data_IF_396198573155
#
_entry.id   IF_396198573155
#
_cell.length_a   1.000
_cell.length_b   1.000
_cell.length_c   1.000
_cell.angle_alpha   90.00
_cell.angle_beta   90.00
_cell.angle_gamma   90.00
#
_symmetry.space_group_name_H-M   'P 1'
#
loop_
_entity.id
_entity.type
_entity.pdbx_description
1 polymer ?
2 branched ?
3 branched ?
4 non-polymer ?
5 non-polymer ?
6 non-polymer ?
7 non-polymer ?
8 water ?
#
# COMPACT_ATOMS: atom_id res chain seq x y z
N UNK A 1 -13.81 -17.18 18.18
CA UNK A 1 -12.58 -16.40 17.90
C UNK A 1 -12.54 -15.16 18.78
N UNK A 2 -11.32 -14.69 19.07
CA UNK A 2 -11.16 -13.49 19.86
C UNK A 2 -10.50 -12.43 18.97
N UNK A 3 -10.66 -11.17 19.34
CA UNK A 3 -10.01 -10.13 18.54
C UNK A 3 -8.50 -10.31 18.64
N UNK A 4 -7.80 -10.09 17.53
CA UNK A 4 -6.34 -10.22 17.56
C UNK A 4 -5.74 -9.03 18.31
N UNK A 5 -4.68 -9.29 19.08
CA UNK A 5 -3.98 -8.20 19.77
C UNK A 5 -2.55 -8.19 19.23
N UNK A 6 -1.97 -7.02 19.06
CA UNK A 6 -0.60 -6.87 18.57
C UNK A 6 0.39 -7.04 19.72
N UNK A 7 0.59 -8.31 20.10
CA UNK A 7 1.43 -8.62 21.25
C UNK A 7 2.87 -8.89 20.89
N UNK A 8 3.21 -9.12 19.62
CA UNK A 8 4.57 -9.48 19.27
C UNK A 8 5.32 -8.32 18.64
N UNK A 9 6.64 -8.43 18.60
CA UNK A 9 7.49 -7.45 17.93
C UNK A 9 7.82 -8.04 16.54
N UNK A 10 8.52 -7.26 15.73
CA UNK A 10 8.93 -7.71 14.41
C UNK A 10 10.07 -8.71 14.54
N UNK A 11 10.11 -9.68 13.64
CA UNK A 11 11.21 -10.61 13.55
C UNK A 11 12.40 -9.79 13.02
N UNK A 12 13.60 -10.30 13.23
CA UNK A 12 14.80 -9.65 12.72
C UNK A 12 14.87 -9.89 11.21
N UNK A 13 14.98 -8.79 10.46
CA UNK A 13 14.99 -8.85 9.01
C UNK A 13 16.43 -8.88 8.51
N UNK A 14 16.89 -10.03 8.00
CA UNK A 14 18.27 -10.13 7.51
C UNK A 14 18.29 -10.26 6.01
N UNK A 15 17.12 -10.50 5.43
CA UNK A 15 16.93 -10.58 3.99
C UNK A 15 15.45 -10.80 3.72
N UNK A 16 15.10 -10.86 2.43
CA UNK A 16 13.70 -11.04 2.04
C UNK A 16 13.56 -12.29 1.19
N UNK A 17 12.51 -13.08 1.38
CA UNK A 17 12.33 -14.28 0.55
C UNK A 17 11.05 -14.13 -0.24
N UNK A 18 10.95 -14.80 -1.38
CA UNK A 18 9.73 -14.72 -2.20
C UNK A 18 8.55 -15.29 -1.44
N UNK A 19 7.41 -14.58 -1.50
CA UNK A 19 6.20 -15.04 -0.80
C UNK A 19 5.09 -15.38 -1.80
N UNK A 20 4.82 -14.47 -2.73
CA UNK A 20 3.80 -14.73 -3.75
C UNK A 20 4.10 -13.94 -5.03
N UNK A 21 3.55 -14.43 -6.13
CA UNK A 21 3.73 -13.74 -7.41
C UNK A 21 2.62 -14.26 -8.31
N UNK A 22 1.82 -13.44 -8.94
CA UNK A 22 0.73 -14.01 -9.74
C UNK A 22 0.94 -14.04 -11.23
N UNK A 23 1.94 -13.36 -11.79
CA UNK A 23 2.18 -13.38 -13.24
C UNK A 23 0.89 -13.09 -13.99
N UNK A 24 0.11 -12.13 -13.52
CA UNK A 24 -1.21 -11.88 -14.08
C UNK A 24 -1.21 -11.40 -15.52
N UNK A 25 -0.26 -10.50 -15.84
CA UNK A 25 -0.27 -9.96 -17.22
C UNK A 25 0.18 -11.03 -18.21
N UNK A 26 1.18 -11.83 -17.87
CA UNK A 26 1.58 -12.95 -18.72
C UNK A 26 0.39 -13.89 -18.96
N UNK A 27 -0.21 -14.34 -17.85
CA UNK A 27 -1.31 -15.31 -17.95
C UNK A 27 -2.52 -14.72 -18.65
N UNK A 28 -2.85 -13.46 -18.33
CA UNK A 28 -3.95 -12.74 -18.91
C UNK A 28 -3.89 -12.47 -20.40
N UNK A 29 -2.71 -12.65 -21.00
CA UNK A 29 -2.57 -12.53 -22.46
C UNK A 29 -3.47 -13.52 -23.17
N UNK A 30 -3.80 -14.67 -22.56
CA UNK A 30 -4.67 -15.68 -23.15
C UNK A 30 -5.56 -16.37 -22.13
N UNK A 31 -6.14 -15.61 -21.20
CA UNK A 31 -7.08 -16.18 -20.22
C UNK A 31 -7.86 -14.99 -19.65
N UNK A 32 -8.99 -15.21 -19.00
CA UNK A 32 -9.88 -14.15 -18.58
C UNK A 32 -9.50 -13.52 -17.26
N UNK A 33 -8.44 -12.73 -17.35
CA UNK A 33 -7.89 -12.03 -16.21
C UNK A 33 -8.40 -10.60 -16.20
N UNK A 34 -8.87 -10.15 -15.05
CA UNK A 34 -9.37 -8.79 -14.92
C UNK A 34 -8.24 -7.75 -14.92
N UNK A 35 -8.55 -6.60 -15.51
CA UNK A 35 -7.61 -5.48 -15.47
C UNK A 35 -7.69 -4.92 -14.04
N UNK A 36 -6.56 -4.70 -13.39
CA UNK A 36 -6.57 -4.14 -12.05
C UNK A 36 -5.56 -3.00 -11.95
N UNK A 37 -5.46 -2.39 -10.79
CA UNK A 37 -4.41 -1.52 -10.34
C UNK A 37 -4.59 -1.40 -8.82
N UNK A 38 -3.62 -0.77 -8.16
CA UNK A 38 -3.65 -0.57 -6.71
C UNK A 38 -3.89 -1.85 -5.93
N UNK A 39 -3.03 -2.84 -6.08
CA UNK A 39 -3.15 -4.12 -5.41
C UNK A 39 -2.59 -4.08 -3.99
N UNK A 40 -2.91 -5.13 -3.23
CA UNK A 40 -2.31 -5.29 -1.90
C UNK A 40 -2.52 -6.73 -1.46
N UNK A 41 -2.04 -7.06 -0.25
CA UNK A 41 -2.17 -8.42 0.27
C UNK A 41 -2.75 -8.29 1.69
N UNK A 42 -3.57 -9.24 2.11
CA UNK A 42 -4.13 -9.15 3.46
C UNK A 42 -4.47 -10.56 3.94
N UNK A 43 -4.18 -10.86 5.20
CA UNK A 43 -4.44 -12.17 5.73
C UNK A 43 -5.64 -12.19 6.69
N UNK A 44 -6.32 -13.33 6.65
CA UNK A 44 -7.36 -13.73 7.57
C UNK A 44 -6.65 -14.75 8.46
N UNK A 45 -7.28 -15.23 9.52
CA UNK A 45 -6.70 -16.21 10.40
C UNK A 45 -6.38 -17.54 9.73
N UNK A 46 -7.06 -17.91 8.66
CA UNK A 46 -6.85 -19.18 7.99
C UNK A 46 -6.39 -19.08 6.54
N UNK A 47 -6.15 -17.89 6.02
CA UNK A 47 -5.77 -17.77 4.61
C UNK A 47 -5.20 -16.39 4.32
N UNK A 48 -4.34 -16.26 3.33
CA UNK A 48 -3.86 -14.92 2.95
C UNK A 48 -4.25 -14.72 1.49
N UNK A 49 -4.72 -13.54 1.11
CA UNK A 49 -5.20 -13.35 -0.27
C UNK A 49 -4.64 -12.09 -0.89
N UNK A 50 -4.69 -12.05 -2.23
CA UNK A 50 -4.33 -10.83 -2.97
C UNK A 50 -5.60 -10.01 -3.15
N UNK A 51 -5.47 -8.69 -3.14
CA UNK A 51 -6.58 -7.74 -3.27
C UNK A 51 -6.20 -6.72 -4.34
N UNK A 52 -7.17 -6.10 -4.98
CA UNK A 52 -6.88 -5.02 -5.93
C UNK A 52 -8.18 -4.33 -6.35
N UNK A 53 -8.02 -3.21 -7.04
CA UNK A 53 -9.18 -2.54 -7.61
C UNK A 53 -9.32 -2.97 -9.06
N UNK A 54 -10.33 -3.77 -9.33
CA UNK A 54 -10.63 -4.18 -10.70
C UNK A 54 -11.05 -2.96 -11.52
N UNK A 55 -11.00 -3.09 -12.83
CA UNK A 55 -11.49 -2.07 -13.74
C UNK A 55 -12.73 -2.56 -14.48
N UNK A 56 -13.23 -3.73 -14.09
CA UNK A 56 -14.49 -4.24 -14.63
C UNK A 56 -14.41 -4.61 -16.11
N UNK A 57 -13.31 -5.23 -16.49
CA UNK A 57 -13.10 -5.71 -17.85
C UNK A 57 -11.88 -6.64 -17.80
N UNK A 58 -11.78 -7.54 -18.75
CA UNK A 58 -10.56 -8.37 -18.83
C UNK A 58 -9.49 -7.59 -19.58
N UNK A 59 -8.25 -8.05 -19.57
CA UNK A 59 -7.17 -7.32 -20.26
C UNK A 59 -7.28 -7.45 -21.76
N UNK A 60 -7.66 -8.63 -22.26
CA UNK A 60 -7.84 -8.82 -23.70
C UNK A 60 -9.18 -8.26 -24.18
N UNK A 61 -10.10 -7.93 -23.27
CA UNK A 61 -11.39 -7.38 -23.68
C UNK A 61 -11.21 -5.99 -24.28
N UNK A 62 -12.13 -5.64 -25.17
CA UNK A 62 -12.14 -4.32 -25.80
C UNK A 62 -12.37 -3.22 -24.77
N UNK A 63 -13.03 -3.49 -23.64
CA UNK A 63 -13.21 -2.48 -22.60
C UNK A 63 -11.92 -2.21 -21.83
N UNK A 64 -10.79 -2.85 -22.15
CA UNK A 64 -9.52 -2.54 -21.48
C UNK A 64 -9.03 -1.16 -21.95
N UNK A 65 -9.50 -0.72 -23.11
CA UNK A 65 -9.11 0.59 -23.63
C UNK A 65 -9.57 1.69 -22.69
N UNK A 66 -8.66 2.49 -22.16
CA UNK A 66 -9.05 3.60 -21.29
C UNK A 66 -8.87 3.28 -19.82
N UNK A 67 -8.27 2.14 -19.49
CA UNK A 67 -8.09 1.74 -18.10
C UNK A 67 -6.94 2.43 -17.39
N UNK A 68 -6.28 3.43 -18.00
CA UNK A 68 -5.36 4.27 -17.26
C UNK A 68 -6.22 5.10 -16.29
N UNK A 69 -7.50 5.37 -16.58
CA UNK A 69 -8.37 6.19 -15.76
C UNK A 69 -8.50 5.63 -14.34
N UNK A 70 -8.47 6.53 -13.36
CA UNK A 70 -8.50 6.08 -11.97
C UNK A 70 -9.82 5.76 -11.31
N UNK A 71 -10.91 6.45 -11.67
CA UNK A 71 -12.13 6.35 -10.86
C UNK A 71 -13.42 6.19 -11.59
N UNK A 72 -13.67 5.04 -12.21
CA UNK A 72 -14.94 4.85 -12.92
C UNK A 72 -15.93 4.12 -12.03
N UNK A 73 -17.17 4.01 -12.54
CA UNK A 73 -18.24 3.27 -11.87
C UNK A 73 -18.07 1.77 -12.02
N UNK A 74 -17.07 1.31 -12.78
CA UNK A 74 -16.86 -0.09 -13.12
C UNK A 74 -15.75 -0.70 -12.27
N UNK A 75 -15.25 0.05 -11.29
CA UNK A 75 -14.23 -0.48 -10.40
C UNK A 75 -14.82 -1.12 -9.15
N UNK A 76 -14.05 -2.03 -8.56
CA UNK A 76 -14.46 -2.69 -7.32
C UNK A 76 -13.23 -3.28 -6.62
N UNK A 77 -13.34 -3.36 -5.30
CA UNK A 77 -12.30 -4.05 -4.55
C UNK A 77 -12.57 -5.56 -4.73
N UNK A 78 -11.58 -6.29 -5.20
CA UNK A 78 -11.70 -7.74 -5.35
C UNK A 78 -10.59 -8.44 -4.57
N UNK A 79 -10.82 -9.69 -4.15
CA UNK A 79 -9.77 -10.49 -3.54
C UNK A 79 -9.78 -11.84 -4.25
N UNK A 80 -8.62 -12.50 -4.21
CA UNK A 80 -8.45 -13.80 -4.88
C UNK A 80 -7.32 -14.57 -4.23
N UNK A 81 -7.27 -15.88 -4.42
CA UNK A 81 -6.31 -16.74 -3.74
C UNK A 81 -4.87 -16.34 -3.98
N UNK A 82 -4.05 -16.38 -2.93
CA UNK A 82 -2.65 -16.01 -2.98
C UNK A 82 -1.94 -16.59 -4.22
N UNK A 83 -1.31 -15.72 -4.99
CA UNK A 83 -0.52 -16.07 -6.16
C UNK A 83 -1.29 -16.54 -7.38
N UNK A 84 -2.61 -16.70 -7.33
CA UNK A 84 -3.37 -16.96 -8.57
C UNK A 84 -3.53 -15.56 -9.16
N UNK A 85 -3.91 -15.41 -10.42
CA UNK A 85 -4.18 -14.11 -11.01
C UNK A 85 -5.63 -13.73 -10.71
N UNK A 86 -5.99 -12.45 -10.79
CA UNK A 86 -7.35 -12.01 -10.53
C UNK A 86 -8.22 -12.34 -11.73
N UNK A 87 -8.90 -13.49 -11.74
CA UNK A 87 -9.68 -13.82 -12.93
C UNK A 87 -11.16 -13.51 -12.72
N UNK A 88 -11.90 -13.52 -13.83
CA UNK A 88 -13.33 -13.28 -13.74
C UNK A 88 -13.97 -14.33 -12.83
N UNK A 89 -13.49 -15.57 -12.90
CA UNK A 89 -14.08 -16.69 -12.20
C UNK A 89 -13.55 -16.98 -10.82
N UNK A 90 -12.46 -16.38 -10.35
CA UNK A 90 -11.98 -16.68 -9.00
C UNK A 90 -11.96 -15.40 -8.16
N UNK A 91 -12.36 -14.27 -8.70
CA UNK A 91 -12.25 -13.02 -7.95
C UNK A 91 -13.51 -12.73 -7.15
N UNK A 92 -13.35 -12.48 -5.85
CA UNK A 92 -14.50 -12.23 -4.99
C UNK A 92 -14.64 -10.73 -4.80
N UNK A 93 -15.81 -10.16 -5.10
CA UNK A 93 -15.94 -8.70 -4.89
C UNK A 93 -16.22 -8.42 -3.41
N UNK A 94 -15.44 -7.53 -2.83
CA UNK A 94 -15.60 -7.15 -1.43
C UNK A 94 -16.52 -5.94 -1.27
N UNK A 95 -16.45 -5.03 -2.24
CA UNK A 95 -17.31 -3.84 -2.23
C UNK A 95 -17.08 -3.08 -3.53
N UNK A 96 -17.91 -2.09 -3.85
CA UNK A 96 -17.79 -1.34 -5.10
C UNK A 96 -17.15 0.01 -4.87
N UNK A 97 -16.17 0.37 -5.72
CA UNK A 97 -15.54 1.68 -5.48
C UNK A 97 -14.19 1.77 -6.17
N UNK A 98 -13.53 2.92 -6.05
CA UNK A 98 -12.26 3.17 -6.71
C UNK A 98 -11.14 3.57 -5.77
N UNK A 99 -11.31 3.34 -4.48
CA UNK A 99 -10.31 3.55 -3.43
C UNK A 99 -10.67 2.62 -2.27
N UNK A 100 -9.72 1.88 -1.69
CA UNK A 100 -10.10 0.93 -0.65
C UNK A 100 -9.04 0.66 0.41
N UNK A 101 -9.48 -0.09 1.40
CA UNK A 101 -8.65 -0.68 2.45
C UNK A 101 -9.46 -1.87 3.02
N UNK A 102 -8.77 -2.80 3.67
CA UNK A 102 -9.43 -3.99 4.20
C UNK A 102 -8.53 -4.60 5.26
N UNK A 103 -9.13 -5.16 6.33
CA UNK A 103 -8.33 -5.84 7.34
C UNK A 103 -9.20 -6.77 8.16
N UNK A 104 -8.58 -7.80 8.71
CA UNK A 104 -9.27 -8.77 9.55
C UNK A 104 -8.96 -8.44 11.00
N UNK A 105 -9.96 -8.45 11.89
CA UNK A 105 -9.70 -8.11 13.28
C UNK A 105 -9.50 -9.36 14.14
N UNK A 106 -9.50 -10.56 13.54
CA UNK A 106 -9.33 -11.78 14.35
C UNK A 106 -10.68 -12.50 14.40
N UNK A 107 -11.77 -11.74 14.32
CA UNK A 107 -13.11 -12.32 14.29
C UNK A 107 -13.67 -12.35 12.88
N UNK A 108 -13.63 -11.21 12.20
CA UNK A 108 -14.08 -11.16 10.81
C UNK A 108 -13.42 -9.97 10.12
N UNK A 109 -13.69 -9.79 8.84
CA UNK A 109 -13.02 -8.74 8.07
C UNK A 109 -13.85 -7.50 7.84
N UNK A 110 -13.15 -6.35 7.93
CA UNK A 110 -13.73 -5.05 7.59
C UNK A 110 -13.19 -4.65 6.22
N UNK A 111 -14.04 -4.22 5.29
CA UNK A 111 -13.53 -3.76 3.99
C UNK A 111 -14.15 -2.39 3.71
N UNK A 112 -13.39 -1.46 3.16
CA UNK A 112 -13.93 -0.12 2.94
C UNK A 112 -13.69 0.26 1.48
N UNK A 113 -14.74 0.72 0.82
CA UNK A 113 -14.66 1.14 -0.56
C UNK A 113 -15.30 2.54 -0.68
N UNK A 114 -14.63 3.39 -1.44
CA UNK A 114 -15.14 4.74 -1.69
C UNK A 114 -15.56 4.87 -3.16
N UNK A 115 -16.71 5.45 -3.43
CA UNK A 115 -17.17 5.66 -4.79
C UNK A 115 -17.78 7.05 -4.90
N UNK A 116 -18.13 7.46 -6.12
CA UNK A 116 -18.79 8.73 -6.34
C UNK A 116 -17.96 9.66 -7.23
N UNK A 117 -18.59 10.76 -7.62
CA UNK A 117 -17.90 11.77 -8.45
C UNK A 117 -16.90 12.49 -7.56
N UNK A 118 -15.97 13.24 -8.13
CA UNK A 118 -14.97 13.93 -7.34
C UNK A 118 -15.51 14.81 -6.22
N UNK A 119 -16.62 15.53 -6.45
CA UNK A 119 -17.16 16.41 -5.44
C UNK A 119 -18.22 15.78 -4.57
N UNK A 120 -18.45 14.46 -4.65
CA UNK A 120 -19.57 13.94 -3.81
C UNK A 120 -19.35 12.45 -3.53
N UNK A 121 -18.11 12.08 -3.19
CA UNK A 121 -17.77 10.68 -2.93
C UNK A 121 -18.18 10.26 -1.52
N UNK A 122 -18.34 8.96 -1.33
CA UNK A 122 -18.70 8.47 0.00
C UNK A 122 -18.06 7.11 0.23
N UNK A 123 -17.69 6.83 1.46
CA UNK A 123 -17.13 5.57 1.89
C UNK A 123 -18.22 4.67 2.47
N UNK A 124 -18.18 3.38 2.13
CA UNK A 124 -19.11 2.43 2.73
C UNK A 124 -18.23 1.43 3.49
N UNK A 125 -18.48 1.26 4.78
CA UNK A 125 -17.68 0.37 5.60
C UNK A 125 -18.42 -0.96 5.76
N UNK A 126 -17.84 -2.03 5.25
CA UNK A 126 -18.41 -3.37 5.32
C UNK A 126 -17.75 -4.16 6.46
N UNK A 127 -18.54 -4.98 7.16
CA UNK A 127 -17.99 -5.78 8.25
C UNK A 127 -18.72 -7.11 8.23
N UNK A 128 -17.98 -8.23 8.19
CA UNK A 128 -18.63 -9.54 8.09
C UNK A 128 -19.45 -9.61 6.81
N UNK A 129 -18.89 -9.05 5.73
CA UNK A 129 -19.46 -8.99 4.40
C UNK A 129 -20.81 -8.33 4.26
N UNK A 130 -21.14 -7.41 5.14
CA UNK A 130 -22.36 -6.61 5.12
C UNK A 130 -22.03 -5.14 5.34
N UNK A 131 -22.74 -4.25 4.66
CA UNK A 131 -22.53 -2.81 4.85
C UNK A 131 -23.02 -2.40 6.23
N UNK A 132 -22.21 -1.64 6.96
CA UNK A 132 -22.57 -1.24 8.32
C UNK A 132 -22.62 0.27 8.50
N UNK A 133 -21.58 0.97 8.04
CA UNK A 133 -21.47 2.41 8.20
C UNK A 133 -21.12 3.11 6.90
N UNK A 134 -21.58 4.35 6.75
CA UNK A 134 -21.28 5.16 5.57
C UNK A 134 -20.75 6.53 5.99
N UNK A 135 -19.78 7.06 5.25
CA UNK A 135 -19.18 8.37 5.59
C UNK A 135 -19.20 9.25 4.35
N UNK A 136 -19.81 10.44 4.42
CA UNK A 136 -19.85 11.31 3.26
C UNK A 136 -18.57 12.15 3.15
N UNK A 137 -18.24 12.56 1.93
CA UNK A 137 -17.08 13.43 1.72
C UNK A 137 -17.16 14.65 2.63
N UNK A 138 -16.03 15.05 3.23
CA UNK A 138 -16.02 16.23 4.07
C UNK A 138 -15.36 17.44 3.40
N UNK A 139 -14.57 17.24 2.36
CA UNK A 139 -13.92 18.36 1.68
C UNK A 139 -14.29 18.43 0.21
N UNK A 140 -15.18 17.57 -0.26
CA UNK A 140 -15.69 17.51 -1.61
C UNK A 140 -14.60 17.47 -2.68
N UNK A 141 -13.58 16.64 -2.46
CA UNK A 141 -12.50 16.58 -3.45
C UNK A 141 -11.80 15.24 -3.33
N UNK A 142 -12.42 14.23 -3.94
CA UNK A 142 -11.88 12.88 -4.01
C UNK A 142 -11.56 12.26 -2.66
N UNK A 143 -12.62 12.02 -1.86
CA UNK A 143 -12.44 11.29 -0.59
C UNK A 143 -11.66 10.02 -0.94
N UNK A 144 -10.62 9.64 -0.21
CA UNK A 144 -9.78 8.52 -0.61
C UNK A 144 -9.05 7.88 0.55
N UNK A 145 -8.58 6.64 0.38
CA UNK A 145 -7.93 5.98 1.53
C UNK A 145 -6.67 5.22 1.12
N UNK A 146 -6.25 4.30 1.95
CA UNK A 146 -4.95 3.67 1.93
C UNK A 146 -4.49 2.95 0.70
N UNK A 147 -5.31 2.12 0.10
CA UNK A 147 -4.91 1.27 -1.04
C UNK A 147 -4.03 0.13 -0.55
N UNK A 148 -4.09 -0.18 0.75
CA UNK A 148 -3.41 -1.34 1.30
C UNK A 148 -4.07 -1.68 2.64
N UNK A 149 -3.71 -2.80 3.24
CA UNK A 149 -4.43 -3.25 4.43
C UNK A 149 -4.34 -2.31 5.62
N UNK A 150 -5.41 -2.27 6.42
CA UNK A 150 -5.45 -1.58 7.69
C UNK A 150 -4.98 -2.60 8.74
N UNK A 151 -4.85 -2.20 9.99
CA UNK A 151 -4.40 -3.06 11.07
C UNK A 151 -5.31 -2.93 12.29
N UNK A 152 -5.61 -4.04 12.93
CA UNK A 152 -6.48 -3.98 14.11
C UNK A 152 -5.81 -4.40 15.40
N UNK A 153 -6.31 -3.87 16.52
CA UNK A 153 -5.81 -4.25 17.84
C UNK A 153 -6.99 -4.29 18.81
N UNK A 154 -7.28 -5.44 19.39
CA UNK A 154 -8.42 -5.64 20.28
C UNK A 154 -9.71 -5.11 19.65
N UNK A 155 -9.91 -5.35 18.37
CA UNK A 155 -11.12 -4.96 17.64
C UNK A 155 -11.08 -3.54 17.09
N UNK A 156 -10.12 -2.72 17.49
CA UNK A 156 -10.04 -1.34 16.99
C UNK A 156 -9.13 -1.32 15.76
N UNK A 157 -9.69 -0.92 14.62
CA UNK A 157 -8.96 -0.87 13.36
C UNK A 157 -8.89 0.55 12.83
N UNK A 158 -7.80 1.26 13.07
CA UNK A 158 -7.62 2.62 12.58
C UNK A 158 -7.45 2.64 11.06
N UNK A 159 -8.00 3.67 10.42
CA UNK A 159 -7.94 3.83 8.97
C UNK A 159 -7.64 5.30 8.65
N UNK A 160 -6.73 5.55 7.71
CA UNK A 160 -6.38 6.92 7.34
C UNK A 160 -7.06 7.29 6.03
N UNK A 161 -7.75 8.42 6.02
CA UNK A 161 -8.43 8.92 4.84
C UNK A 161 -7.94 10.34 4.54
N UNK A 162 -8.09 10.78 3.32
CA UNK A 162 -7.74 12.13 2.92
C UNK A 162 -8.84 12.64 1.99
N UNK A 163 -9.17 13.91 2.12
CA UNK A 163 -10.19 14.51 1.24
C UNK A 163 -9.67 15.93 0.99
N UNK A 164 -9.65 16.39 -0.25
CA UNK A 164 -9.12 17.71 -0.54
C UNK A 164 -8.05 17.56 -1.62
N UNK A 165 -7.35 18.67 -1.88
CA UNK A 165 -6.36 18.74 -2.92
C UNK A 165 -5.27 17.70 -2.76
N UNK A 166 -4.77 17.20 -3.88
CA UNK A 166 -3.65 16.26 -3.84
C UNK A 166 -2.35 17.06 -3.98
N UNK A 167 -2.48 18.36 -4.28
CA UNK A 167 -1.30 19.20 -4.53
C UNK A 167 -1.25 20.44 -3.66
N UNK A 168 -1.64 20.32 -2.40
CA UNK A 168 -1.65 21.45 -1.44
C UNK A 168 -2.28 20.90 -0.16
N UNK A 169 -2.51 21.73 0.82
CA UNK A 169 -3.12 21.31 2.07
C UNK A 169 -4.43 20.58 1.81
N UNK A 170 -4.67 19.53 2.58
CA UNK A 170 -5.89 18.71 2.47
C UNK A 170 -6.36 18.34 3.86
N UNK A 171 -7.51 17.69 3.97
CA UNK A 171 -8.07 17.30 5.26
C UNK A 171 -7.98 15.78 5.45
N UNK A 172 -6.98 15.38 6.20
CA UNK A 172 -6.70 13.98 6.51
C UNK A 172 -7.31 13.67 7.87
N UNK A 173 -8.01 12.53 7.95
CA UNK A 173 -8.63 12.08 9.17
C UNK A 173 -8.22 10.64 9.50
N UNK A 174 -8.10 10.36 10.78
CA UNK A 174 -7.81 9.00 11.21
C UNK A 174 -9.09 8.51 11.89
N UNK A 175 -9.70 7.48 11.30
CA UNK A 175 -10.92 6.92 11.86
C UNK A 175 -10.58 5.65 12.64
N UNK A 176 -11.23 5.46 13.76
CA UNK A 176 -11.04 4.28 14.60
C UNK A 176 -12.33 3.46 14.54
N UNK A 177 -12.29 2.35 13.80
CA UNK A 177 -13.49 1.53 13.65
C UNK A 177 -13.46 0.33 14.58
N UNK A 178 -14.64 -0.15 14.97
CA UNK A 178 -14.76 -1.39 15.74
C UNK A 178 -16.08 -2.05 15.30
N UNK A 179 -16.00 -3.21 14.72
CA UNK A 179 -17.15 -3.92 14.17
C UNK A 179 -17.84 -3.08 13.11
N UNK A 180 -17.05 -2.36 12.31
CA UNK A 180 -17.55 -1.52 11.24
C UNK A 180 -18.19 -0.22 11.72
N UNK A 181 -18.20 0.05 13.01
CA UNK A 181 -18.81 1.28 13.51
C UNK A 181 -17.71 2.27 13.92
N UNK A 182 -18.04 3.55 13.86
CA UNK A 182 -17.07 4.58 14.22
C UNK A 182 -17.02 4.80 15.73
N UNK A 183 -15.86 4.57 16.34
CA UNK A 183 -15.71 4.85 17.77
C UNK A 183 -15.33 6.33 17.93
N UNK A 184 -14.45 6.77 17.03
CA UNK A 184 -13.90 8.12 17.09
C UNK A 184 -13.19 8.44 15.78
N UNK A 185 -12.97 9.73 15.53
CA UNK A 185 -12.13 10.15 14.42
C UNK A 185 -11.39 11.41 14.90
N UNK A 186 -10.24 11.65 14.30
CA UNK A 186 -9.49 12.86 14.63
C UNK A 186 -8.74 13.34 13.40
N UNK A 187 -8.58 14.66 13.30
CA UNK A 187 -7.86 15.27 12.21
C UNK A 187 -6.37 14.96 12.37
N UNK A 188 -5.66 14.90 11.26
CA UNK A 188 -4.23 14.67 11.30
C UNK A 188 -3.54 15.69 12.21
N UNK A 189 -2.60 15.23 13.02
CA UNK A 189 -1.80 16.17 13.83
C UNK A 189 -0.34 15.82 13.58
N UNK A 190 0.57 16.57 14.20
CA UNK A 190 1.99 16.30 14.02
C UNK A 190 2.59 17.17 12.92
N UNK A 191 3.78 16.79 12.44
CA UNK A 191 4.47 17.64 11.46
C UNK A 191 4.38 17.17 10.02
N UNK A 192 3.71 16.05 9.74
CA UNK A 192 3.54 15.65 8.32
C UNK A 192 2.65 16.71 7.70
N UNK A 193 3.01 17.26 6.54
CA UNK A 193 2.23 18.36 5.95
C UNK A 193 1.18 17.90 4.94
N UNK A 194 1.31 16.68 4.44
CA UNK A 194 0.33 16.17 3.47
C UNK A 194 0.40 14.65 3.53
N UNK A 195 -0.76 13.99 3.55
CA UNK A 195 -0.79 12.53 3.66
C UNK A 195 -1.62 11.86 2.56
N UNK A 196 -1.06 10.80 1.98
CA UNK A 196 -1.77 9.99 1.00
C UNK A 196 -1.40 8.51 1.18
N UNK A 197 -2.34 7.64 0.85
CA UNK A 197 -2.09 6.21 0.75
C UNK A 197 -1.17 5.60 1.78
N UNK A 198 -1.57 5.61 3.06
CA UNK A 198 -0.69 5.06 4.08
C UNK A 198 -0.60 3.54 4.01
N UNK A 199 0.60 3.03 4.20
CA UNK A 199 0.91 1.61 4.25
C UNK A 199 1.21 1.30 5.72
N UNK A 200 0.42 0.43 6.35
CA UNK A 200 0.59 0.25 7.80
C UNK A 200 0.93 -1.17 8.23
N UNK A 201 1.47 -1.29 9.44
CA UNK A 201 1.78 -2.57 10.06
C UNK A 201 1.70 -2.32 11.58
N UNK A 202 1.52 -3.37 12.35
CA UNK A 202 1.37 -3.29 13.79
C UNK A 202 2.33 -4.23 14.51
N UNK A 203 2.79 -3.77 15.67
CA UNK A 203 3.68 -4.57 16.51
C UNK A 203 3.66 -3.95 17.91
N UNK A 204 3.67 -4.78 18.95
CA UNK A 204 3.65 -4.29 20.32
C UNK A 204 2.69 -3.15 20.56
N UNK A 205 1.43 -3.35 20.19
CA UNK A 205 0.32 -2.44 20.41
C UNK A 205 0.47 -1.03 19.86
N UNK A 206 1.17 -0.93 18.74
CA UNK A 206 1.41 0.34 18.08
C UNK A 206 1.30 0.07 16.58
N UNK A 207 0.66 0.97 15.85
CA UNK A 207 0.50 0.81 14.41
C UNK A 207 1.34 1.90 13.74
N UNK A 208 2.17 1.49 12.79
CA UNK A 208 3.03 2.46 12.11
C UNK A 208 2.63 2.52 10.65
N UNK A 209 2.40 3.73 10.14
CA UNK A 209 2.01 3.86 8.74
C UNK A 209 3.01 4.76 8.02
N UNK A 210 3.44 4.32 6.84
CA UNK A 210 4.34 5.12 6.00
C UNK A 210 3.53 5.58 4.81
N UNK A 211 3.48 6.88 4.56
CA UNK A 211 2.56 7.45 3.59
C UNK A 211 3.25 8.18 2.46
N UNK A 212 2.48 8.84 1.63
CA UNK A 212 2.97 9.54 0.43
C UNK A 212 2.64 11.02 0.56
N UNK A 213 3.65 11.87 0.67
CA UNK A 213 3.35 13.32 0.72
C UNK A 213 3.32 13.74 -0.73
N UNK A 214 2.16 13.77 -1.37
CA UNK A 214 2.08 14.12 -2.78
C UNK A 214 2.36 15.58 -3.06
N UNK A 215 2.25 16.45 -2.07
CA UNK A 215 2.43 17.88 -2.28
C UNK A 215 3.88 18.29 -2.44
N UNK A 216 4.65 18.33 -1.37
CA UNK A 216 6.03 18.79 -1.45
C UNK A 216 7.14 17.82 -1.09
N UNK A 217 6.89 16.74 -0.37
CA UNK A 217 7.95 15.94 0.18
C UNK A 217 8.44 14.72 -0.55
N UNK A 218 9.76 14.55 -0.66
CA UNK A 218 10.27 13.35 -1.32
C UNK A 218 10.74 12.34 -0.26
N UNK A 219 10.70 12.76 0.98
CA UNK A 219 10.87 11.89 2.15
C UNK A 219 9.42 11.45 2.45
N UNK A 220 9.21 10.33 3.13
CA UNK A 220 7.83 9.92 3.36
C UNK A 220 7.35 10.27 4.77
N UNK A 221 6.11 10.75 4.85
CA UNK A 221 5.52 11.02 6.15
C UNK A 221 5.28 9.69 6.85
N UNK A 222 5.28 9.72 8.18
CA UNK A 222 5.04 8.56 9.02
C UNK A 222 4.00 8.93 10.08
N UNK A 223 2.96 8.13 10.18
CA UNK A 223 1.94 8.28 11.20
C UNK A 223 2.04 7.10 12.17
N UNK A 224 2.12 7.37 13.47
CA UNK A 224 2.18 6.31 14.46
C UNK A 224 0.95 6.40 15.36
N UNK A 225 0.19 5.31 15.36
CA UNK A 225 -1.09 5.28 16.04
C UNK A 225 -1.09 4.35 17.25
N UNK A 226 -1.67 4.83 18.33
CA UNK A 226 -1.91 4.05 19.55
C UNK A 226 -3.38 3.68 19.46
N UNK A 227 -3.69 2.42 19.14
CA UNK A 227 -5.08 1.99 18.96
C UNK A 227 -5.84 1.75 20.24
N UNK A 228 -5.21 1.88 21.38
CA UNK A 228 -5.88 1.74 22.68
C UNK A 228 -6.32 3.13 23.12
N UNK A 229 -5.37 4.07 23.14
CA UNK A 229 -5.69 5.46 23.45
C UNK A 229 -6.44 6.15 22.33
N UNK A 230 -6.35 5.60 21.11
CA UNK A 230 -6.95 6.16 19.92
C UNK A 230 -6.41 7.56 19.72
N UNK A 231 -5.07 7.65 19.65
CA UNK A 231 -4.32 8.87 19.43
C UNK A 231 -3.18 8.57 18.46
N UNK A 232 -2.60 9.61 17.86
CA UNK A 232 -1.53 9.42 16.90
C UNK A 232 -0.55 10.60 16.90
N UNK A 233 0.56 10.40 16.22
CA UNK A 233 1.57 11.42 16.00
C UNK A 233 1.97 11.33 14.52
N UNK A 234 2.64 12.35 14.00
CA UNK A 234 3.09 12.27 12.60
C UNK A 234 4.43 13.02 12.52
N UNK A 235 5.24 12.61 11.57
CA UNK A 235 6.53 13.21 11.28
C UNK A 235 6.96 12.69 9.90
N UNK A 236 8.22 12.88 9.53
CA UNK A 236 8.73 12.33 8.28
C UNK A 236 9.86 11.37 8.62
N UNK A 237 10.19 10.43 7.72
CA UNK A 237 11.38 9.60 7.90
C UNK A 237 12.55 10.60 7.78
N UNK A 238 13.37 10.73 8.82
CA UNK A 238 14.47 11.66 8.91
C UNK A 238 15.61 11.37 7.92
N UNK A 239 15.83 10.09 7.63
CA UNK A 239 16.93 9.69 6.77
C UNK A 239 17.04 10.42 5.46
N UNK A 240 18.28 10.59 4.99
CA UNK A 240 18.56 11.17 3.68
C UNK A 240 18.35 10.16 2.57
N UNK A 241 18.04 8.90 2.88
CA UNK A 241 17.74 7.91 1.84
C UNK A 241 16.28 8.19 1.45
N UNK A 242 16.04 8.97 0.40
CA UNK A 242 14.68 9.38 0.05
C UNK A 242 13.92 8.28 -0.66
N UNK A 243 12.65 8.06 -0.23
CA UNK A 243 11.95 6.91 -0.78
C UNK A 243 10.67 7.16 -1.54
N UNK A 244 10.33 8.41 -1.90
CA UNK A 244 9.16 8.60 -2.75
C UNK A 244 9.65 8.57 -4.20
N UNK A 245 8.77 8.83 -5.16
CA UNK A 245 9.18 8.85 -6.58
C UNK A 245 8.14 9.67 -7.33
N UNK A 246 8.53 10.57 -8.23
CA UNK A 246 9.91 10.90 -8.49
C UNK A 246 10.53 11.60 -7.30
N UNK A 247 11.83 11.82 -7.28
CA UNK A 247 12.47 12.46 -6.14
C UNK A 247 13.82 13.01 -6.62
N UNK A 248 14.40 13.90 -5.86
CA UNK A 248 15.75 14.40 -6.20
C UNK A 248 16.74 13.34 -5.76
N UNK A 249 18.02 13.52 -6.09
CA UNK A 249 19.04 12.58 -5.64
C UNK A 249 19.19 12.65 -4.14
N UNK A 250 19.67 11.59 -3.51
CA UNK A 250 19.82 11.59 -2.06
C UNK A 250 20.85 12.61 -1.56
N UNK A 251 20.51 13.37 -0.54
CA UNK A 251 21.44 14.28 0.11
C UNK A 251 22.20 13.56 1.20
N UNK A 252 22.97 14.24 2.04
CA UNK A 252 23.65 13.61 3.15
C UNK A 252 22.87 13.82 4.45
N UNK A 253 21.94 14.78 4.46
CA UNK A 253 21.13 14.97 5.68
C UNK A 253 19.67 15.11 5.26
N UNK A 254 18.74 14.42 5.91
CA UNK A 254 17.33 14.54 5.48
C UNK A 254 16.58 15.53 6.35
N UNK A 255 15.26 15.44 6.38
CA UNK A 255 14.43 16.32 7.20
C UNK A 255 13.46 15.46 8.01
N UNK A 256 13.37 15.72 9.31
CA UNK A 256 12.51 14.97 10.22
C UNK A 256 11.09 15.50 10.30
N UNK A 257 10.92 16.83 10.24
CA UNK A 257 9.64 17.48 10.49
C UNK A 257 9.13 18.39 9.39
N UNK A 258 9.62 18.22 8.17
CA UNK A 258 9.20 18.96 7.01
C UNK A 258 9.53 18.15 5.75
N UNK A 259 8.80 18.43 4.69
CA UNK A 259 9.00 17.76 3.43
C UNK A 259 10.38 18.08 2.86
N UNK A 260 11.08 17.08 2.37
CA UNK A 260 12.36 17.26 1.70
C UNK A 260 12.01 17.71 0.29
N UNK A 261 12.44 18.91 -0.08
CA UNK A 261 12.04 19.52 -1.33
C UNK A 261 12.77 19.05 -2.57
N UNK A 262 12.29 19.54 -3.72
CA UNK A 262 12.90 19.18 -4.99
C UNK A 262 11.88 18.72 -6.01
N UNK A 263 10.81 18.07 -5.58
CA UNK A 263 9.77 17.54 -6.47
C UNK A 263 8.40 17.83 -5.84
N UNK A 264 7.50 18.38 -6.65
CA UNK A 264 6.18 18.75 -6.19
C UNK A 264 5.07 18.01 -6.91
N UNK A 265 3.93 17.89 -6.23
CA UNK A 265 2.72 17.38 -6.86
C UNK A 265 2.84 16.05 -7.57
N UNK A 266 3.47 15.08 -6.93
CA UNK A 266 3.56 13.75 -7.52
C UNK A 266 4.12 12.80 -6.45
N UNK A 267 4.10 11.51 -6.72
CA UNK A 267 4.58 10.61 -5.67
C UNK A 267 4.14 9.19 -6.05
N UNK A 268 4.32 8.26 -5.13
CA UNK A 268 3.91 6.87 -5.35
C UNK A 268 3.69 6.24 -3.99
N UNK A 269 2.69 5.36 -3.90
CA UNK A 269 2.48 4.71 -2.60
C UNK A 269 3.68 3.85 -2.27
N UNK A 270 4.14 3.88 -1.02
CA UNK A 270 5.32 3.11 -0.62
C UNK A 270 5.20 2.71 0.85
N UNK A 271 6.27 2.12 1.40
CA UNK A 271 6.18 1.65 2.78
C UNK A 271 7.55 1.58 3.42
N UNK A 272 7.57 1.26 4.71
CA UNK A 272 8.82 1.01 5.41
C UNK A 272 8.54 0.18 6.66
N UNK A 273 9.57 -0.40 7.23
CA UNK A 273 9.48 -1.08 8.53
C UNK A 273 10.46 -0.29 9.40
N UNK A 274 9.99 0.38 10.43
CA UNK A 274 10.81 1.29 11.25
C UNK A 274 10.95 0.70 12.65
N UNK A 275 12.07 0.05 12.88
CA UNK A 275 12.27 -0.69 14.12
C UNK A 275 13.71 -0.59 14.58
N UNK A 276 14.16 0.64 14.86
CA UNK A 276 15.53 0.84 15.34
C UNK A 276 16.54 0.37 14.31
N UNK A 277 17.51 -0.47 14.74
CA UNK A 277 18.50 -0.96 13.77
C UNK A 277 17.84 -1.94 12.79
N UNK A 278 16.71 -2.54 13.11
CA UNK A 278 15.99 -3.44 12.23
C UNK A 278 15.03 -2.65 11.32
N UNK A 279 15.53 -1.60 10.69
CA UNK A 279 14.76 -0.73 9.83
C UNK A 279 15.12 -0.97 8.37
N UNK A 280 14.08 -1.19 7.57
CA UNK A 280 14.28 -1.41 6.13
C UNK A 280 13.30 -0.52 5.37
N UNK A 281 13.80 0.18 4.35
CA UNK A 281 12.99 1.04 3.52
C UNK A 281 12.87 0.47 2.10
N UNK A 282 11.68 0.59 1.51
CA UNK A 282 11.60 0.21 0.09
C UNK A 282 11.63 1.50 -0.75
N UNK A 283 12.05 1.36 -2.00
CA UNK A 283 11.97 2.47 -2.95
C UNK A 283 12.21 1.98 -4.38
N UNK A 284 11.75 2.82 -5.32
CA UNK A 284 12.02 2.56 -6.73
C UNK A 284 13.52 2.82 -6.89
N UNK A 285 14.15 2.18 -7.85
CA UNK A 285 15.58 2.46 -8.10
C UNK A 285 15.68 3.80 -8.81
N UNK A 286 14.87 4.01 -9.84
CA UNK A 286 14.90 5.28 -10.58
C UNK A 286 14.42 6.44 -9.72
N UNK A 287 15.05 7.62 -9.91
CA UNK A 287 14.57 8.79 -9.17
C UNK A 287 13.50 9.50 -9.99
N UNK A 288 13.36 9.14 -11.27
CA UNK A 288 12.43 9.84 -12.15
C UNK A 288 11.15 9.10 -12.50
N UNK A 289 11.17 7.77 -12.49
CA UNK A 289 9.99 7.02 -12.89
C UNK A 289 9.78 5.77 -12.03
N UNK A 290 8.62 5.13 -12.20
CA UNK A 290 8.28 3.94 -11.40
C UNK A 290 8.94 2.73 -12.02
N UNK A 291 10.26 2.66 -11.86
CA UNK A 291 11.08 1.62 -12.44
C UNK A 291 12.05 1.12 -11.40
N UNK A 292 12.13 -0.19 -11.33
CA UNK A 292 12.95 -0.92 -10.36
C UNK A 292 12.35 -0.83 -8.96
N UNK A 293 12.91 -1.66 -8.08
CA UNK A 293 12.50 -1.67 -6.68
C UNK A 293 13.61 -2.31 -5.86
N UNK A 294 13.91 -1.68 -4.73
CA UNK A 294 14.94 -2.21 -3.86
C UNK A 294 14.58 -2.01 -2.39
N UNK A 295 15.12 -2.90 -1.56
CA UNK A 295 14.95 -2.78 -0.12
C UNK A 295 16.28 -2.35 0.48
N UNK A 296 16.30 -1.34 1.33
CA UNK A 296 17.55 -0.89 1.94
C UNK A 296 17.47 -0.93 3.46
N UNK A 297 18.47 -1.53 4.10
CA UNK A 297 18.51 -1.56 5.56
C UNK A 297 19.12 -0.24 6.01
N UNK A 298 18.37 0.60 6.70
CA UNK A 298 18.81 1.93 7.08
C UNK A 298 18.54 2.09 8.58
N UNK A 299 19.52 1.71 9.38
CA UNK A 299 19.37 1.73 10.84
C UNK A 299 18.93 3.09 11.32
N UNK A 300 17.86 3.11 12.12
CA UNK A 300 17.28 4.30 12.71
C UNK A 300 16.86 5.35 11.69
N UNK A 301 16.36 4.93 10.52
CA UNK A 301 15.93 5.86 9.50
C UNK A 301 14.89 6.86 9.98
N UNK A 302 13.97 6.42 10.85
CA UNK A 302 12.94 7.31 11.34
C UNK A 302 13.50 8.51 12.11
N UNK A 303 14.51 8.30 12.94
CA UNK A 303 15.00 9.36 13.81
C UNK A 303 16.39 9.88 13.54
N UNK A 304 17.15 9.28 12.64
CA UNK A 304 18.53 9.72 12.40
C UNK A 304 18.59 10.41 11.05
N UNK A 305 18.84 11.72 11.05
CA UNK A 305 18.83 12.48 9.81
C UNK A 305 20.07 12.36 8.95
N UNK A 306 21.01 11.48 9.29
CA UNK A 306 22.16 11.24 8.43
C UNK A 306 22.27 9.74 8.14
N UNK A 307 21.27 8.94 8.57
CA UNK A 307 21.35 7.49 8.41
C UNK A 307 21.45 7.05 6.96
N UNK A 308 22.38 6.12 6.67
CA UNK A 308 22.57 5.58 5.32
C UNK A 308 22.49 4.06 5.37
N UNK A 309 22.42 3.42 4.22
CA UNK A 309 22.25 1.97 4.15
C UNK A 309 23.40 1.16 4.70
N UNK A 310 23.12 0.03 5.34
CA UNK A 310 24.16 -0.88 5.82
C UNK A 310 24.01 -2.25 5.14
N UNK A 311 22.94 -2.42 4.37
CA UNK A 311 22.67 -3.65 3.64
C UNK A 311 21.53 -3.38 2.66
N UNK A 312 21.38 -4.21 1.62
CA UNK A 312 20.26 -4.00 0.72
C UNK A 312 19.85 -5.28 -0.01
N UNK A 313 18.75 -5.17 -0.77
CA UNK A 313 18.29 -6.28 -1.61
C UNK A 313 17.55 -5.72 -2.82
N UNK A 314 17.94 -6.14 -4.02
CA UNK A 314 17.23 -5.69 -5.22
C UNK A 314 16.02 -6.62 -5.38
N UNK A 315 14.86 -6.03 -5.65
CA UNK A 315 13.63 -6.80 -5.82
C UNK A 315 13.26 -6.82 -7.30
N UNK A 316 13.32 -5.66 -7.94
CA UNK A 316 13.00 -5.48 -9.34
C UNK A 316 14.11 -4.63 -9.99
N UNK A 317 14.65 -5.12 -11.10
CA UNK A 317 15.72 -4.37 -11.78
C UNK A 317 15.20 -3.04 -12.29
N UNK A 318 16.12 -2.07 -12.42
CA UNK A 318 15.74 -0.74 -12.92
C UNK A 318 15.32 -0.78 -14.37
N UNK A 319 15.52 -1.89 -15.08
CA UNK A 319 15.08 -2.03 -16.46
C UNK A 319 13.71 -2.66 -16.54
N UNK A 320 13.03 -2.81 -15.38
CA UNK A 320 11.68 -3.35 -15.32
C UNK A 320 10.77 -2.36 -14.58
N UNK A 321 9.49 -2.34 -14.94
CA UNK A 321 8.51 -1.45 -14.33
C UNK A 321 8.05 -1.93 -12.96
N UNK A 322 7.92 -0.96 -12.05
CA UNK A 322 7.38 -1.27 -10.73
C UNK A 322 6.13 -0.42 -10.52
N UNK A 323 5.90 0.13 -9.33
CA UNK A 323 4.65 0.87 -9.09
C UNK A 323 4.41 0.99 -7.58
N UNK A 324 3.16 0.91 -7.15
CA UNK A 324 2.84 1.01 -5.73
C UNK A 324 3.48 -0.10 -4.92
N UNK A 325 3.71 0.12 -3.63
CA UNK A 325 4.19 -0.95 -2.77
C UNK A 325 3.59 -0.70 -1.37
N UNK A 326 3.42 -1.78 -0.61
CA UNK A 326 2.79 -1.63 0.69
C UNK A 326 3.13 -2.79 1.61
N UNK A 327 2.79 -2.57 2.89
CA UNK A 327 3.08 -3.55 3.92
C UNK A 327 1.87 -4.35 4.35
N UNK A 328 2.13 -5.58 4.78
CA UNK A 328 1.10 -6.43 5.37
C UNK A 328 1.89 -7.45 6.19
N UNK A 329 1.23 -8.11 7.14
CA UNK A 329 1.86 -9.20 7.88
C UNK A 329 0.81 -10.27 8.13
N UNK A 330 1.27 -11.50 8.34
CA UNK A 330 0.35 -12.56 8.74
C UNK A 330 0.36 -12.53 10.28
N UNK A 331 -0.61 -11.83 10.86
CA UNK A 331 -0.74 -11.70 12.30
C UNK A 331 -1.15 -12.99 13.00
N UNK A 332 -1.53 -14.02 12.26
CA UNK A 332 -1.96 -15.29 12.82
C UNK A 332 -0.98 -16.42 12.57
N UNK A 333 0.27 -16.12 12.24
CA UNK A 333 1.28 -17.17 12.02
C UNK A 333 1.76 -17.72 13.35
N UNK A 334 2.54 -18.80 13.32
CA UNK A 334 3.08 -19.37 14.55
C UNK A 334 4.37 -18.65 14.93
N UNK A 335 4.92 -18.90 16.11
CA UNK A 335 6.21 -18.28 16.43
C UNK A 335 6.05 -17.11 17.39
N UNK A 336 7.17 -16.47 17.71
CA UNK A 336 7.15 -15.42 18.71
C UNK A 336 7.20 -14.01 18.14
N UNK A 337 7.33 -13.88 16.83
CA UNK A 337 7.44 -12.54 16.26
C UNK A 337 6.62 -12.43 14.98
N UNK A 338 6.34 -11.20 14.58
CA UNK A 338 5.62 -10.97 13.32
C UNK A 338 6.62 -10.79 12.18
N UNK A 339 6.43 -11.56 11.10
CA UNK A 339 7.32 -11.49 9.95
C UNK A 339 6.86 -10.38 9.00
N UNK A 340 7.71 -9.38 8.82
CA UNK A 340 7.41 -8.27 7.94
C UNK A 340 7.24 -8.77 6.51
N UNK A 341 6.22 -8.29 5.81
CA UNK A 341 6.04 -8.63 4.40
C UNK A 341 5.71 -7.37 3.60
N UNK A 342 5.87 -7.43 2.27
CA UNK A 342 5.46 -6.32 1.43
C UNK A 342 5.10 -6.85 0.05
N UNK A 343 4.41 -6.03 -0.73
CA UNK A 343 4.13 -6.39 -2.12
C UNK A 343 4.66 -5.23 -2.97
N UNK A 344 4.90 -5.47 -4.26
CA UNK A 344 5.20 -4.44 -5.22
C UNK A 344 4.22 -4.64 -6.40
N UNK A 345 3.52 -3.59 -6.80
CA UNK A 345 2.64 -3.58 -7.95
C UNK A 345 3.55 -3.42 -9.18
N UNK A 346 3.51 -4.31 -10.15
CA UNK A 346 4.33 -4.21 -11.36
C UNK A 346 3.42 -3.68 -12.47
N UNK A 347 3.45 -2.36 -12.68
CA UNK A 347 2.53 -1.76 -13.64
C UNK A 347 2.94 -1.96 -15.09
N UNK A 348 1.95 -2.38 -15.89
CA UNK A 348 2.21 -2.57 -17.32
C UNK A 348 1.20 -1.75 -18.10
N UNK A 349 1.60 -1.37 -19.32
CA UNK A 349 0.68 -0.58 -20.13
C UNK A 349 0.90 0.91 -19.93
N UNK A 350 -0.16 1.70 -20.08
CA UNK A 350 -0.01 3.16 -20.03
C UNK A 350 0.26 3.67 -18.64
N UNK A 351 0.97 4.80 -18.52
CA UNK A 351 1.42 5.58 -19.64
C UNK A 351 2.80 5.24 -20.19
N UNK A 352 3.56 4.37 -19.53
CA UNK A 352 4.92 4.07 -19.98
C UNK A 352 5.00 3.23 -21.24
N UNK A 353 4.05 2.34 -21.45
CA UNK A 353 3.99 1.46 -22.60
C UNK A 353 2.71 1.78 -23.36
N UNK A 354 2.77 2.82 -24.21
CA UNK A 354 1.56 3.26 -24.88
C UNK A 354 1.22 2.64 -26.21
N UNK A 355 1.86 1.54 -26.58
CA UNK A 355 1.47 0.78 -27.77
C UNK A 355 0.20 -0.01 -27.47
N UNK A 356 -0.09 -0.24 -26.19
CA UNK A 356 -1.34 -0.86 -25.79
C UNK A 356 -2.24 0.27 -25.25
N UNK A 357 -3.55 0.02 -25.22
CA UNK A 357 -4.47 1.06 -24.77
C UNK A 357 -4.92 0.87 -23.32
N UNK A 358 -4.39 -0.16 -22.67
CA UNK A 358 -4.77 -0.42 -21.29
C UNK A 358 -3.65 -0.12 -20.30
N UNK A 359 -4.03 -0.21 -19.02
CA UNK A 359 -3.09 -0.10 -17.90
C UNK A 359 -3.47 -1.25 -16.95
N UNK A 360 -2.55 -2.10 -16.55
CA UNK A 360 -2.88 -3.14 -15.59
C UNK A 360 -1.62 -3.38 -14.76
N UNK A 361 -1.57 -4.46 -13.99
CA UNK A 361 -0.38 -4.74 -13.21
C UNK A 361 -0.35 -6.23 -12.86
N UNK A 362 0.77 -6.69 -12.38
CA UNK A 362 0.85 -8.00 -11.74
C UNK A 362 1.41 -7.71 -10.34
N UNK A 363 1.50 -8.73 -9.50
CA UNK A 363 1.95 -8.53 -8.12
C UNK A 363 3.16 -9.41 -7.83
N UNK A 364 4.08 -8.88 -7.05
CA UNK A 364 5.16 -9.70 -6.50
C UNK A 364 5.18 -9.38 -4.99
N UNK A 365 5.40 -10.37 -4.14
CA UNK A 365 5.36 -10.09 -2.70
C UNK A 365 6.40 -10.92 -1.99
N UNK A 366 7.05 -10.34 -0.96
CA UNK A 366 8.12 -10.98 -0.23
C UNK A 366 7.86 -10.87 1.28
N UNK A 367 8.53 -11.71 2.06
CA UNK A 367 8.45 -11.59 3.52
C UNK A 367 9.89 -11.71 4.02
N UNK A 368 10.14 -11.25 5.25
CA UNK A 368 11.51 -11.26 5.75
C UNK A 368 11.99 -12.64 6.18
N UNK A 369 13.31 -12.82 6.11
CA UNK A 369 13.96 -14.03 6.59
C UNK A 369 15.01 -13.62 7.64
N UNK A 370 15.25 -14.48 8.62
CA UNK A 370 16.33 -14.25 9.57
C UNK A 370 17.65 -14.79 8.99
N UNK A 371 17.60 -15.46 7.83
CA UNK A 371 18.82 -15.87 7.14
C UNK A 371 19.28 -14.72 6.25
N UNK A 372 20.50 -14.81 5.72
CA UNK A 372 20.96 -13.80 4.76
C UNK A 372 20.87 -14.46 3.38
N UNK A 373 19.67 -14.47 2.80
CA UNK A 373 19.45 -15.17 1.54
C UNK A 373 19.94 -14.50 0.27
N UNK A 374 20.30 -15.31 -0.72
CA UNK A 374 20.68 -14.78 -2.03
C UNK A 374 19.51 -14.02 -2.64
N UNK A 375 19.82 -13.05 -3.51
CA UNK A 375 18.77 -12.27 -4.15
C UNK A 375 18.59 -12.60 -5.63
N UNK A 376 17.36 -12.42 -6.10
CA UNK A 376 16.99 -12.55 -7.50
C UNK A 376 16.19 -11.28 -7.83
N UNK A 377 15.82 -11.10 -9.09
CA UNK A 377 14.97 -9.94 -9.42
C UNK A 377 13.67 -10.55 -9.91
N UNK A 378 12.56 -9.87 -9.72
CA UNK A 378 11.25 -10.44 -10.03
C UNK A 378 10.40 -9.52 -10.90
N UNK A 379 10.59 -9.57 -12.21
CA UNK A 379 9.85 -8.73 -13.13
C UNK A 379 8.44 -9.22 -13.38
N UNK A 380 7.60 -8.39 -14.00
CA UNK A 380 6.24 -8.84 -14.34
C UNK A 380 6.34 -10.03 -15.28
N UNK A 381 7.20 -9.91 -16.29
CA UNK A 381 7.48 -10.97 -17.23
C UNK A 381 6.69 -11.02 -18.51
N UNK A 382 5.72 -10.14 -18.70
CA UNK A 382 4.93 -10.17 -19.93
C UNK A 382 5.64 -9.41 -21.04
N UNK A 383 5.38 -9.82 -22.27
CA UNK A 383 5.94 -9.16 -23.44
C UNK A 383 4.84 -8.29 -24.04
N UNK A 384 4.96 -6.97 -24.01
CA UNK A 384 3.96 -6.06 -24.56
C UNK A 384 3.64 -6.35 -26.01
N UNK A 385 4.65 -6.67 -26.82
CA UNK A 385 4.53 -6.99 -28.21
C UNK A 385 3.49 -8.06 -28.48
N UNK A 386 3.31 -9.03 -27.58
CA UNK A 386 2.29 -10.05 -27.77
C UNK A 386 0.86 -9.52 -27.73
N UNK A 387 0.63 -8.37 -27.11
CA UNK A 387 -0.70 -7.80 -26.98
C UNK A 387 -1.07 -6.88 -28.14
N UNK A 388 -0.16 -6.72 -29.10
CA UNK A 388 -0.42 -5.84 -30.24
C UNK A 388 -1.13 -6.52 -31.38
X LIG B 1 -24.14 15.97 -3.88
X LIG B 1 -24.75 16.95 -4.87
X LIG B 1 -26.04 17.52 -4.33
X LIG B 1 -26.96 16.32 -3.96
X LIG B 1 -26.24 15.39 -2.96
X LIG B 1 -27.08 14.20 -2.54
X LIG B 1 -23.34 18.46 -6.31
X LIG B 1 -22.44 19.64 -6.22
X LIG B 1 -23.83 18.08 -5.11
X LIG B 1 -26.68 18.25 -5.38
X LIG B 1 -28.22 16.80 -3.42
X LIG B 1 -25.10 14.90 -3.65
X LIG B 1 -27.56 13.44 -3.59
X LIG B 1 -23.60 17.90 -7.27
X LIG B 2 -29.38 16.23 -4.01
X LIG B 2 -30.53 16.33 -3.01
X LIG B 2 -31.71 15.63 -3.66
X LIG B 2 -31.99 16.37 -4.99
X LIG B 2 -30.74 16.42 -5.91
X LIG B 2 -30.91 17.23 -7.16
X LIG B 2 -29.86 16.34 -0.61
X LIG B 2 -29.74 15.50 0.61
X LIG B 2 -30.18 15.67 -1.74
X LIG B 2 -32.85 15.62 -2.81
X LIG B 2 -33.06 15.70 -5.69
X LIG B 2 -29.69 17.04 -5.16
X LIG B 2 -31.21 18.57 -6.97
X LIG B 2 -29.71 17.48 -0.61
X LIG B 3 -34.20 16.47 -6.05
X LIG B 3 -34.98 15.62 -7.09
X LIG B 3 -36.29 16.35 -7.32
X LIG B 3 -37.09 16.60 -6.08
X LIG B 3 -36.18 17.35 -5.06
X LIG B 3 -36.87 17.58 -3.73
X LIG B 3 -35.22 14.32 -6.59
X LIG B 3 -37.05 15.54 -8.23
X LIG B 3 -38.26 17.35 -6.36
X LIG B 3 -34.99 16.58 -4.88
X LIG B 3 -36.30 18.67 -3.06
X LIG B 4 -37.74 16.20 -9.27
X LIG B 4 -38.70 15.16 -9.93
X LIG B 4 -37.87 14.10 -10.62
X LIG B 4 -36.99 14.71 -11.69
X LIG B 4 -36.06 15.72 -10.99
X LIG B 4 -35.21 16.57 -11.96
X LIG B 4 -39.46 15.97 -10.82
X LIG B 4 -38.73 13.11 -11.20
X LIG B 4 -36.28 13.72 -12.38
X LIG B 4 -36.81 16.64 -10.21
X LIG B 4 -34.15 17.05 -11.15
X LIG B 5 -40.53 15.45 -11.53
X LIG B 5 -41.03 16.58 -12.49
X LIG B 5 -41.74 17.64 -11.67
X LIG B 5 -42.82 17.09 -10.78
X LIG B 5 -42.24 15.96 -9.88
X LIG B 5 -43.29 15.22 -9.06
X LIG B 5 -41.84 15.99 -13.46
X LIG B 5 -42.24 18.58 -12.65
X LIG B 5 -43.37 18.06 -9.91
X LIG B 5 -41.53 15.03 -10.66
X LIG B 5 -44.39 14.91 -9.87
X LIG B 6 -41.38 15.83 -14.78
X LIG B 6 -42.60 15.43 -15.65
X LIG B 6 -43.07 14.04 -15.20
X LIG B 6 -41.96 13.01 -15.29
X LIG B 6 -40.77 13.49 -14.41
X LIG B 6 -39.52 12.64 -14.53
X LIG B 6 -42.23 15.42 -17.02
X LIG B 6 -44.22 13.70 -15.97
X LIG B 6 -42.40 11.73 -14.87
X LIG B 6 -40.41 14.81 -14.78
X LIG B 6 -39.12 12.63 -15.89
X LIG B 7 -36.78 19.98 -3.36
X LIG B 7 -35.90 21.01 -2.61
X LIG B 7 -36.09 20.84 -1.12
X LIG B 7 -37.54 20.97 -0.72
X LIG B 7 -38.34 19.92 -1.51
X LIG B 7 -39.84 19.98 -1.32
X LIG B 7 -36.29 22.31 -3.04
X LIG B 7 -35.27 21.80 -0.42
X LIG B 7 -37.67 20.77 0.66
X LIG B 7 -38.10 20.08 -2.90
X LIG B 7 -40.24 21.32 -1.59
X LIG C 1 -7.09 -9.42 23.16
X LIG C 1 -7.44 -10.87 23.46
X LIG C 1 -8.88 -10.91 23.96
X LIG C 1 -9.02 -9.95 25.16
X LIG C 1 -8.50 -8.54 24.79
X LIG C 1 -8.52 -7.56 25.94
X LIG C 1 -6.72 -12.92 22.24
X LIG C 1 -6.68 -13.56 20.91
X LIG C 1 -7.31 -11.69 22.25
X LIG C 1 -9.17 -12.26 24.31
X LIG C 1 -10.39 -9.78 25.54
X LIG C 1 -7.14 -8.69 24.40
X LIG C 1 -7.86 -8.04 27.06
X LIG C 1 -6.31 -13.41 23.20
X LIG C 2 -10.96 -10.59 26.54
X LIG C 2 -12.35 -10.04 26.85
X LIG C 2 -12.90 -10.84 28.01
X LIG C 2 -13.03 -12.30 27.53
X LIG C 2 -11.73 -12.82 26.87
X LIG C 2 -12.03 -14.08 26.06
X LIG C 2 -11.60 -7.90 27.92
X LIG C 2 -11.55 -6.44 27.75
X LIG C 2 -12.39 -8.59 27.08
X LIG C 2 -14.17 -10.31 28.35
X LIG C 2 -13.31 -13.18 28.64
X LIG C 2 -11.23 -11.88 25.94
X LIG C 2 -13.09 -13.95 25.19
X LIG C 2 -11.00 -8.46 28.73
X LIG D 1 -9.12 3.38 -27.73
X LIG D 1 -9.27 3.08 -29.21
X LIG D 1 -8.87 4.32 -29.99
X LIG D 1 -9.52 5.60 -29.43
X LIG D 1 -9.35 5.69 -27.90
X LIG D 1 -10.03 6.91 -27.33
X LIG D 1 -8.69 0.70 -29.86
X LIG D 1 -7.59 -0.24 -30.12
X LIG D 1 -8.35 1.97 -29.58
X LIG D 1 -9.35 4.19 -31.34
X LIG D 1 -8.89 6.77 -29.99
X LIG D 1 -9.95 4.52 -27.37
X LIG D 1 -11.37 7.02 -27.65
X LIG D 1 -9.77 0.35 -29.89
X LIG E 1 6.09 13.28 -3.19
X LIG F 1 -11.75 -18.32 -24.42
X LIG G 1 -4.89 6.72 -8.06
X LIG G 1 -5.56 5.88 -7.08
X LIG G 1 -6.60 5.21 -7.40
X LIG G 1 -7.13 5.10 -8.66
X LIG G 1 -7.24 4.46 -6.43
X LIG G 1 -4.22 7.92 -7.33
X LIG G 1 -5.19 9.06 -6.86
X LIG G 1 -4.41 10.25 -6.18
X LIG G 1 -3.62 9.80 -4.92
X LIG G 1 -2.50 10.74 -4.42
X LIG G 1 -5.44 11.38 -5.86
X LIG G 1 -6.21 11.94 -7.09
X LIG G 1 -6.20 8.52 -5.94
X LIG G 1 -7.48 8.32 -6.35
X LIG G 1 -8.46 7.69 -5.37
X LIG G 1 -7.92 8.59 -7.46
X LIG G 1 -3.15 8.45 -8.35
X LIG G 1 -3.78 9.42 -9.24
X LIG G 1 -2.76 7.20 -9.21
X LIG G 1 -1.29 6.87 -9.22
X LIG G 1 -0.82 5.81 -9.58
X LIG G 1 -0.47 7.80 -8.72
X LIG G 1 -3.62 6.03 -8.67
X LIG H 1 15.04 17.84 10.47
X LIG H 1 15.60 17.45 11.70
X LIG H 1 14.00 18.94 10.60
X LIG H 1 14.69 20.18 10.43
X LIG H 1 12.93 18.88 9.51
X LIG H 1 12.08 20.01 9.66
X LIG I 1 -13.16 0.87 -19.15
X LIG I 1 -13.27 0.63 -20.53
X LIG I 1 -13.25 2.40 -18.96
X LIG I 1 -14.56 2.84 -19.28
X LIG I 1 -12.92 2.77 -17.51
X LIG I 1 -13.07 4.18 -17.36
X LIG J 1 7.68 -16.03 13.20
X LIG J 1 8.61 -17.03 13.61
X LIG J 1 7.42 -16.19 11.70
X LIG J 1 7.85 -17.51 11.34
X LIG J 1 5.92 -16.08 11.39
X LIG J 1 5.74 -15.65 10.07
#
# INVERSE_FOLDING_TARGET
RDFNNLTKGLCTINSWHIYGKDNAVRIGEDSDVLVTREPYVSCDPDECRFYALSQGTTIRGKHSNGTIHDRSQYRALISWPLSSPPTVYNSRVECIGWSSTSCHDGKTRMSICISGPNNNASAVIWYNRRPVTEINTWARNILRTQESECVCHNGVCPVVFTDGSATGPAETRIYYFKEGKILKWEPLAGTAKHIEECSCYGERAEITCTCRDNWQGSNRPVIRIDPVAMTHTSQYICSPVLTDNPRPNDPTVGKCNDPYPGNNNNGVKGFSYLDGVNTWLGRTISIASRSGYEMLKVPNALTDDKSKPTQGQTIVLNTDWSGYSGSFMDYWAEGECYRACFYVELIRGRPKEDKVWWTSNSIVSMCSSTEFLGQWDWPDGAKIEYFL
NAG C1 C2 C3 C4 C5 C6 C7 C8 N2 O3 O4 O5 O6 O7
NAG C1 C2 C3 C4 C5 C6 C7 C8 N2 O3 O4 O5 O6 O7
BMA C1 C2 C3 C4 C5 C6 O2 O3 O4 O5 O6
MAN C1 C2 C3 C4 C5 C6 O2 O3 O4 O5 O6
MAN C1 C2 C3 C4 C5 C6 O2 O3 O4 O5 O6
MAN C1 C2 C3 C4 C5 C6 O2 O3 O4 O5 O6
MAN C1 C2 C3 C4 C5 C6 O2 O3 O4 O5 O6
NAG C1 C2 C3 C4 C5 C6 C7 C8 N2 O3 O4 O5 O6 O7
NAG C1 C2 C3 C4 C5 C6 C7 C8 N2 O3 O4 O5 O6 O7
NAG C1 C2 C3 C4 C5 C6 C7 C8 N2 O3 O4 O5 O6 O7
CA CA
CA CA
BCZ C2 N25 C26 N30 N27 C3 C10 C24 C37 C38 C36 C39 N11 C13 C15 O14 C4 O9 C5 C6 O8 O7 C1
GOL C1 O1 C2 O2 C3 O3
GOL C1 O1 C2 O2 C3 O3
GOL C1 O1 C2 O2 C3 O3
#
